data_IF_461847415310
#
_entry.id   IF_461847415310
#
_cell.length_a   1.000
_cell.length_b   1.000
_cell.length_c   1.000
_cell.angle_alpha   90.00
_cell.angle_beta   90.00
_cell.angle_gamma   90.00
#
_symmetry.space_group_name_H-M   'P 1'
#
loop_
_entity.id
_entity.type
_entity.pdbx_description
1 polymer ?
#
# COMPACT_ATOMS: atom_id res chain seq x y z
N UNK A 1 27.68 5.11 -22.66
CA UNK A 1 26.45 3.89 -23.04
C UNK A 1 25.68 5.53 -23.85
N UNK A 2 24.43 5.32 -24.79
CA UNK A 2 24.26 6.43 -25.47
C UNK A 2 22.51 6.45 -25.17
N UNK A 3 22.08 7.77 -24.60
CA UNK A 3 20.66 7.58 -24.08
C UNK A 3 20.14 8.50 -25.71
N UNK A 4 18.58 7.87 -25.40
CA UNK A 4 17.22 8.38 -26.31
C UNK A 4 16.27 8.70 -25.54
N UNK A 5 15.51 9.69 -26.16
CA UNK A 5 14.55 10.08 -25.81
C UNK A 5 13.31 9.20 -26.23
N UNK A 6 12.42 8.38 -25.53
CA UNK A 6 11.27 7.59 -25.74
C UNK A 6 9.97 8.63 -25.80
N UNK A 7 8.91 8.75 -26.63
CA UNK A 7 8.04 9.09 -26.24
C UNK A 7 6.60 8.79 -26.34
N UNK A 8 5.80 8.71 -24.60
CA UNK A 8 5.21 7.46 -24.41
C UNK A 8 3.76 8.18 -23.94
N UNK A 9 3.62 9.64 -24.82
CA UNK A 9 2.53 10.06 -24.05
C UNK A 9 1.51 9.40 -24.51
N UNK A 10 1.17 8.56 -25.81
CA UNK A 10 0.09 7.89 -26.25
C UNK A 10 0.37 6.47 -25.89
N UNK A 11 0.88 6.01 -25.06
CA UNK A 11 0.80 4.78 -24.40
C UNK A 11 -0.13 4.67 -23.15
N UNK A 12 -0.89 3.81 -22.95
CA UNK A 12 -2.05 3.52 -22.04
C UNK A 12 -1.44 2.58 -21.15
N UNK A 13 -1.23 1.22 -21.84
CA UNK A 13 -0.58 0.50 -20.11
C UNK A 13 0.04 -0.63 -21.01
N UNK A 14 1.15 -1.49 -20.09
CA UNK A 14 1.70 -2.50 -20.53
C UNK A 14 1.30 -4.04 -19.63
N UNK A 15 1.24 -5.20 -20.28
CA UNK A 15 0.98 -6.09 -19.69
C UNK A 15 1.98 -7.03 -20.24
N UNK A 16 2.31 -8.25 -19.89
CA UNK A 16 2.63 -9.37 -20.19
C UNK A 16 2.52 -10.69 -20.06
N UNK A 17 2.45 -11.63 -21.21
CA UNK A 17 1.76 -12.64 -21.36
C UNK A 17 2.54 -13.96 -22.37
N UNK A 18 2.79 -14.85 -21.96
CA UNK A 18 2.89 -16.23 -22.65
C UNK A 18 4.66 -15.56 -23.69
N UNK A 19 5.36 -14.57 -22.99
CA UNK A 19 6.05 -14.42 -23.42
C UNK A 19 6.01 -13.35 -24.70
N UNK A 20 5.29 -12.21 -24.39
CA UNK A 20 5.08 -10.98 -25.16
C UNK A 20 4.71 -9.85 -24.03
N UNK A 21 5.20 -8.98 -24.60
CA UNK A 21 4.91 -7.37 -23.94
C UNK A 21 3.37 -7.14 -24.80
N UNK A 22 2.14 -6.31 -24.60
CA UNK A 22 1.41 -6.14 -24.74
C UNK A 22 1.37 -4.41 -24.27
N UNK A 23 1.00 -3.81 -25.49
CA UNK A 23 1.41 -2.65 -25.57
C UNK A 23 -0.20 -2.07 -25.91
N UNK A 24 -0.83 -1.26 -24.98
CA UNK A 24 -2.15 -0.51 -25.21
C UNK A 24 -1.83 0.68 -25.69
N UNK A 25 -2.10 1.12 -27.09
CA UNK A 25 -2.11 2.78 -27.32
C UNK A 25 -2.82 3.49 -27.89
N UNK A 26 -2.93 5.23 -27.06
CA UNK A 26 -4.51 5.53 -27.56
C UNK A 26 -3.98 6.01 -29.47
N UNK A 27 -4.66 5.95 -30.06
CA UNK A 27 -4.76 6.86 -31.61
C UNK A 27 -5.68 7.84 -31.62
N UNK A 28 -6.41 7.95 -30.58
CA UNK A 28 -7.63 9.25 -30.39
C UNK A 28 -9.07 8.53 -30.69
N UNK A 29 -9.15 7.32 -31.77
CA UNK A 29 -10.52 7.25 -31.72
C UNK A 29 -10.56 5.90 -31.72
N UNK A 30 -9.58 4.88 -31.29
CA UNK A 30 -9.84 3.59 -31.25
C UNK A 30 -8.21 3.36 -30.00
N UNK A 31 -7.96 2.58 -29.05
CA UNK A 31 -7.19 1.35 -28.28
C UNK A 31 -6.69 0.36 -30.01
N UNK A 32 -5.28 0.78 -29.79
CA UNK A 32 -4.62 -0.44 -30.23
C UNK A 32 -3.53 -1.10 -29.09
N UNK A 33 -3.73 -2.75 -29.63
CA UNK A 33 -2.78 -3.47 -28.61
C UNK A 33 -1.53 -4.06 -29.41
N UNK A 34 -0.36 -3.27 -28.83
CA UNK A 34 0.56 -4.25 -29.82
C UNK A 34 1.01 -5.12 -29.24
N UNK A 35 1.85 -6.31 -29.29
CA UNK A 35 2.27 -7.82 -29.01
C UNK A 35 3.52 -7.34 -29.34
N UNK A 36 5.18 -7.47 -28.65
CA UNK A 36 6.49 -7.32 -28.92
C UNK A 36 6.96 -8.71 -28.05
N UNK A 37 7.57 -9.33 -28.68
CA UNK A 37 8.47 -10.60 -27.87
C UNK A 37 9.41 -9.97 -27.02
N UNK A 38 8.87 -10.66 -25.33
CA UNK A 38 9.61 -9.82 -24.67
C UNK A 38 9.68 -11.17 -23.72
N UNK A 39 10.99 -11.26 -23.21
CA UNK A 39 10.89 -11.72 -21.50
C UNK A 39 10.17 -10.83 -20.23
N UNK A 40 10.29 -11.65 -19.46
CA UNK A 40 9.12 -11.24 -18.04
C UNK A 40 10.01 -10.55 -17.85
N UNK A 41 10.93 -10.20 -17.40
CA UNK A 41 12.54 -9.86 -16.93
C UNK A 41 12.20 -7.79 -17.84
N UNK A 42 11.93 -7.99 -18.85
CA UNK A 42 11.82 -6.59 -19.73
C UNK A 42 10.21 -5.87 -18.60
N UNK A 43 9.51 -6.39 -18.78
CA UNK A 43 8.20 -6.40 -17.74
C UNK A 43 8.32 -5.55 -16.26
N UNK A 44 8.92 -6.81 -15.60
CA UNK A 44 9.41 -6.11 -14.16
C UNK A 44 10.63 -4.98 -14.29
N UNK A 45 11.24 -5.11 -15.05
CA UNK A 45 12.54 -3.55 -14.98
C UNK A 45 11.36 -2.34 -15.80
N UNK A 46 10.55 -2.29 -16.38
CA UNK A 46 9.42 -1.29 -16.60
C UNK A 46 8.55 -1.09 -15.32
N UNK A 47 8.03 -2.00 -14.55
CA UNK A 47 7.94 -1.83 -13.32
C UNK A 47 8.51 -0.92 -12.50
N UNK A 48 9.39 -1.46 -12.51
CA UNK A 48 10.72 -0.78 -11.62
C UNK A 48 10.90 1.16 -12.30
N UNK A 49 11.22 1.03 -13.10
CA UNK A 49 11.05 2.09 -13.91
C UNK A 49 10.15 3.25 -13.70
N UNK A 50 8.61 2.69 -13.72
CA UNK A 50 7.38 3.13 -13.19
C UNK A 50 7.65 3.65 -12.08
N UNK A 51 7.67 2.48 -11.25
CA UNK A 51 7.88 3.16 -9.32
C UNK A 51 8.94 4.15 -9.19
N UNK A 52 10.30 4.62 -10.16
CA UNK A 52 11.25 5.42 -10.01
C UNK A 52 10.55 7.21 -10.53
N UNK A 53 10.03 6.99 -11.86
CA UNK A 53 9.61 7.92 -12.06
C UNK A 53 8.32 8.99 -12.01
N UNK A 54 7.91 8.07 -11.31
CA UNK A 54 6.43 8.21 -10.86
C UNK A 54 6.70 7.93 -8.86
N UNK A 55 7.65 8.96 -8.67
CA UNK A 55 7.75 9.25 -7.06
C UNK A 55 6.79 10.19 -6.35
N UNK A 56 5.90 10.64 -7.08
CA UNK A 56 4.42 10.87 -6.62
C UNK A 56 3.30 9.75 -7.16
N UNK A 57 3.52 8.52 -7.42
CA UNK A 57 2.62 7.43 -7.84
C UNK A 57 3.24 6.87 -5.95
N UNK A 58 2.32 6.84 -5.32
CA UNK A 58 1.98 5.88 -4.13
C UNK A 58 2.25 4.55 -5.07
N UNK A 59 3.31 3.86 -3.56
CA UNK A 59 3.53 2.20 -4.13
C UNK A 59 1.84 2.02 -4.02
N UNK A 60 1.35 1.33 -4.87
CA UNK A 60 0.11 0.71 -5.07
C UNK A 60 -0.57 0.98 -3.60
N UNK A 61 -1.67 1.98 -4.36
CA UNK A 61 -2.45 2.42 -3.37
C UNK A 61 -3.02 0.74 -2.34
N UNK A 62 -2.36 1.11 -1.01
CA UNK A 62 -2.65 -0.22 0.04
C UNK A 62 -3.88 0.58 0.53
N UNK A 63 -5.01 0.07 -0.18
CA UNK A 63 -6.98 0.86 0.70
C UNK A 63 -6.17 0.78 1.75
N UNK A 64 -6.92 1.95 2.20
CA UNK A 64 -6.31 2.31 3.32
C UNK A 64 -6.46 1.20 4.20
N UNK A 65 -5.59 0.87 5.51
CA UNK A 65 -5.82 -0.59 6.16
C UNK A 65 -7.26 -0.27 7.18
N UNK A 66 -7.92 -1.11 7.00
CA UNK A 66 -9.87 -1.12 7.35
C UNK A 66 -9.26 -1.62 9.20
N UNK A 67 -9.77 -0.11 9.61
CA UNK A 67 -9.28 -0.10 10.95
C UNK A 67 -10.84 -0.45 11.90
N UNK A 68 -10.37 -1.58 13.05
CA UNK A 68 -12.04 -1.78 13.48
C UNK A 68 -11.71 -1.56 14.93
N UNK A 69 -12.93 -0.49 15.07
CA UNK A 69 -12.97 0.41 16.96
C UNK A 69 -13.34 -0.57 17.71
N UNK A 70 -12.14 -0.15 19.09
CA UNK A 70 -11.88 -1.08 19.96
C UNK A 70 -11.84 -0.27 20.92
N UNK A 71 -12.91 -1.08 22.22
CA UNK A 71 -13.02 -0.36 23.65
C UNK A 71 -11.84 -0.83 24.52
N UNK A 72 -11.16 0.58 24.64
CA UNK A 72 -9.81 0.28 25.19
C UNK A 72 -9.67 1.45 25.37
N UNK A 73 -8.60 2.15 26.82
CA UNK A 73 -8.27 2.81 27.32
C UNK A 73 -6.82 2.98 26.40
N UNK A 74 -6.10 2.35 25.98
CA UNK A 74 -4.89 2.20 25.12
C UNK A 74 -4.79 2.42 24.04
N UNK A 75 -6.16 2.00 22.91
CA UNK A 75 -6.33 2.10 21.38
C UNK A 75 -7.65 2.32 21.34
N UNK A 76 -7.87 3.18 20.08
CA UNK A 76 -9.32 3.87 19.60
C UNK A 76 -9.48 2.89 18.41
N UNK A 77 -8.41 2.22 17.37
CA UNK A 77 -8.80 1.21 16.49
C UNK A 77 -7.76 0.69 16.27
N UNK A 78 -7.79 -0.94 16.08
CA UNK A 78 -6.72 -2.06 15.36
C UNK A 78 -6.76 -2.74 14.00
N UNK A 79 -6.34 -2.92 13.22
CA UNK A 79 -6.09 -3.36 11.60
C UNK A 79 -4.85 -4.10 11.33
N UNK A 80 -5.37 -4.92 10.89
CA UNK A 80 -4.07 -6.08 10.36
C UNK A 80 -4.58 -6.72 8.81
N UNK A 81 -3.74 -6.39 8.20
CA UNK A 81 -3.43 -7.15 6.78
C UNK A 81 -2.48 -8.26 7.08
N UNK A 82 -3.47 -9.26 6.45
CA UNK A 82 -2.95 -10.79 6.55
C UNK A 82 -2.23 -10.84 5.09
N UNK A 83 -2.13 -10.03 3.58
CA UNK A 83 -1.04 -10.39 2.79
C UNK A 83 0.13 -9.75 3.28
N UNK A 84 0.71 -8.72 3.80
CA UNK A 84 1.84 -8.09 4.12
C UNK A 84 2.11 -8.38 5.62
N UNK A 85 1.66 -8.71 6.08
CA UNK A 85 1.39 -9.44 7.80
C UNK A 85 1.52 -7.36 8.57
N UNK A 86 0.98 -6.90 7.94
CA UNK A 86 1.09 -5.59 9.11
C UNK A 86 -0.15 -5.51 9.82
N UNK A 87 0.22 -4.88 11.60
CA UNK A 87 -0.48 -4.86 12.00
C UNK A 87 -0.59 -2.98 12.02
N UNK A 88 -1.96 -2.38 12.24
CA UNK A 88 -2.01 -0.85 12.63
C UNK A 88 -2.85 -0.78 13.97
N UNK A 89 -1.84 0.20 15.07
CA UNK A 89 -2.55 0.50 16.09
C UNK A 89 -2.73 1.99 16.15
N UNK A 90 -3.91 2.56 16.24
CA UNK A 90 -4.31 4.01 16.67
C UNK A 90 -4.22 4.07 18.11
N UNK A 91 -3.35 4.97 18.85
CA UNK A 91 -3.57 5.28 20.44
C UNK A 91 -4.70 6.13 20.34
N UNK A 92 -4.93 6.18 21.60
CA UNK A 92 -5.88 6.87 22.68
C UNK A 92 -5.56 8.14 22.30
N UNK A 93 -3.88 8.71 22.38
CA UNK A 93 -3.40 9.60 21.95
C UNK A 93 -3.62 10.40 21.09
N UNK A 94 -3.73 9.66 19.70
CA UNK A 94 -3.80 9.73 18.33
C UNK A 94 -2.58 9.55 17.70
N UNK A 95 -1.44 9.12 18.43
CA UNK A 95 -0.57 8.51 17.17
C UNK A 95 -0.88 7.13 16.73
N UNK A 96 -0.37 6.87 15.21
CA UNK A 96 -0.67 5.52 14.83
C UNK A 96 0.73 5.33 14.61
N UNK A 97 0.64 3.52 14.78
CA UNK A 97 1.51 2.75 14.57
C UNK A 97 1.65 1.35 13.45
N UNK A 98 2.68 1.41 13.00
CA UNK A 98 2.43 -0.12 11.95
C UNK A 98 3.61 -1.01 12.55
N UNK A 99 3.35 -2.07 12.91
CA UNK A 99 4.37 -3.49 13.12
C UNK A 99 4.29 -3.94 11.85
N UNK A 100 5.65 -4.49 11.61
CA UNK A 100 5.65 -5.26 10.42
C UNK A 100 6.45 -6.75 11.19
N UNK A 101 5.65 -7.71 9.96
CA UNK A 101 5.64 -9.22 10.33
C UNK A 101 5.30 -9.72 11.36
N UNK A 102 4.13 -8.98 11.63
CA UNK A 102 3.25 -9.41 12.79
C UNK A 102 2.86 -10.79 12.11
N UNK A 103 2.31 -11.94 13.22
CA UNK A 103 1.54 -13.22 12.45
C UNK A 103 0.57 -13.38 12.98
N UNK A 104 -0.20 -13.92 12.23
CA UNK A 104 -1.51 -13.91 11.89
C UNK A 104 -2.20 -14.55 13.27
N UNK A 105 -1.52 -15.42 14.15
CA UNK A 105 -1.75 -15.74 15.52
C UNK A 105 -1.78 -14.62 16.63
N UNK A 106 -0.89 -13.30 16.51
CA UNK A 106 -0.40 -12.63 17.48
C UNK A 106 -1.83 -11.78 17.08
N UNK A 107 -2.31 -11.44 15.79
CA UNK A 107 -3.67 -10.65 15.39
C UNK A 107 -4.74 -11.66 15.62
N UNK A 108 -5.09 -12.77 16.09
CA UNK A 108 -5.87 -13.14 16.40
C UNK A 108 -6.27 -13.37 18.15
N UNK A 109 -4.88 -13.44 18.42
CA UNK A 109 -4.87 -13.25 20.19
C UNK A 109 -5.27 -11.82 20.70
N UNK A 110 -4.68 -10.29 19.86
CA UNK A 110 -4.96 -9.37 20.25
C UNK A 110 -6.01 -9.21 19.81
N UNK A 111 -7.27 -9.79 19.30
CA UNK A 111 -8.67 -9.49 19.30
C UNK A 111 -9.44 -10.14 19.79
N UNK A 112 -9.04 -11.43 20.65
CA UNK A 112 -9.69 -12.25 21.80
C UNK A 112 -9.47 -11.57 22.97
N UNK A 113 -8.20 -10.70 23.55
CA UNK A 113 -7.90 -10.93 24.73
C UNK A 113 -8.45 -9.73 25.60
N UNK A 114 -8.73 -10.23 27.25
CA UNK A 114 -9.98 -9.34 27.69
C UNK A 114 -8.87 -7.60 27.91
N UNK A 115 -7.80 -7.96 28.15
CA UNK A 115 -6.95 -6.65 28.25
C UNK A 115 -5.81 -6.62 26.97
N UNK A 116 -6.29 -5.74 26.05
CA UNK A 116 -5.81 -5.09 24.85
C UNK A 116 -4.15 -4.57 25.35
N UNK A 117 -4.62 -3.93 26.15
CA UNK A 117 -3.16 -3.15 26.41
C UNK A 117 -2.26 -4.41 27.17
N UNK A 118 -2.59 -4.93 27.89
CA UNK A 118 -1.60 -6.06 28.66
C UNK A 118 -1.00 -6.68 27.78
N UNK A 119 -1.62 -7.20 26.62
CA UNK A 119 -1.91 -8.02 25.63
C UNK A 119 0.01 -7.11 24.43
N UNK A 120 -0.65 -5.83 24.23
CA UNK A 120 -0.06 -5.23 23.78
C UNK A 120 1.53 -5.12 24.18
N UNK A 121 1.54 -4.79 25.78
CA UNK A 121 2.98 -4.51 26.09
C UNK A 121 3.72 -5.73 26.23
N UNK A 122 2.92 -6.89 26.31
CA UNK A 122 4.01 -7.80 26.31
C UNK A 122 3.75 -8.54 25.23
N UNK A 123 3.49 -8.40 23.75
CA UNK A 123 3.22 -9.61 22.84
C UNK A 123 4.16 -9.07 21.73
N UNK A 124 3.83 -7.35 21.60
CA UNK A 124 4.01 -6.13 20.48
C UNK A 124 5.02 -5.49 20.51
N UNK A 125 5.03 -4.77 21.72
CA UNK A 125 5.31 -3.86 22.13
C UNK A 125 7.09 -3.69 22.48
N UNK A 126 8.11 -3.41 21.28
CA UNK A 126 9.40 -3.60 21.05
C UNK A 126 10.07 -4.77 20.81
N UNK A 127 8.65 -6.22 20.63
CA UNK A 127 9.11 -7.13 19.72
C UNK A 127 8.54 -7.42 18.01
N UNK A 128 8.10 -5.99 17.26
CA UNK A 128 8.51 -6.03 16.39
C UNK A 128 8.89 -4.65 15.51
N UNK A 129 9.45 -4.81 14.50
CA UNK A 129 9.81 -3.14 14.11
C UNK A 129 8.76 -2.71 13.81
N UNK A 130 8.53 -1.07 14.15
CA UNK A 130 7.41 -0.38 13.82
C UNK A 130 8.26 0.82 13.43
N UNK A 131 7.32 1.18 12.27
CA UNK A 131 7.33 2.50 12.15
C UNK A 131 5.63 3.43 12.59
N UNK A 132 6.32 4.69 13.18
CA UNK A 132 5.04 5.87 13.32
C UNK A 132 4.47 6.81 11.99
N UNK A 133 3.23 6.29 12.01
CA UNK A 133 2.24 6.74 10.79
C UNK A 133 1.91 8.36 10.92
N UNK A 134 2.46 9.59 10.27
CA UNK A 134 1.92 10.72 10.36
C UNK A 134 1.33 11.06 9.40
N UNK A 135 -0.42 10.85 9.56
CA UNK A 135 -1.14 10.95 8.49
C UNK A 135 -1.20 12.40 8.22
N UNK A 136 -0.80 12.41 7.49
CA UNK A 136 -0.70 14.22 6.88
C UNK A 136 -1.73 14.12 5.54
N UNK A 137 -3.14 13.92 6.18
CA UNK A 137 -4.02 14.56 5.23
C UNK A 137 -4.89 15.66 5.91
N UNK A 138 -3.69 16.96 6.07
CA UNK A 138 -4.90 17.87 6.25
C UNK A 138 -5.68 18.63 5.12
N UNK A 139 -6.82 18.19 4.78
CA UNK A 139 -7.31 18.57 3.82
C UNK A 139 -8.64 18.84 4.99
N UNK A 140 -8.84 19.92 5.19
CA UNK A 140 -10.53 20.90 5.84
C UNK A 140 -11.14 21.38 4.66
N UNK A 141 -11.86 20.36 4.32
CA UNK A 141 -13.32 20.68 3.43
C UNK A 141 -14.48 20.33 4.63
N UNK A 142 -14.35 21.35 5.63
CA UNK A 142 -15.39 22.37 6.04
C UNK A 142 -16.16 23.04 5.20
N UNK A 143 -17.08 22.27 4.25
CA UNK A 143 -17.83 22.67 3.40
C UNK A 143 -19.43 21.33 3.55
N UNK A 144 -20.71 21.77 3.43
CA UNK A 144 -21.41 22.93 4.07
C UNK A 144 -22.36 22.30 5.18
N UNK A 145 -22.67 23.04 5.70
CA UNK A 145 -23.86 23.16 7.16
C UNK A 145 -24.69 24.08 6.42
N UNK A 146 -25.43 24.14 5.52
CA UNK A 146 -26.88 24.33 5.18
C UNK A 146 -28.27 24.09 5.89
#
# INVERSE_FOLDING_TARGET
MKFSKLDLGNLVAVGHSDGYLGLLIDRGDEFELVEVPAPIEAYEGLQHVNSLVNTNALPAASEPLKLLPVQSTMATSIGYDCTDRILQVEFSSGSVYQYVDVEPETWEALQETDSLGRFYNSNIKGQYDCQRIDYIDCDYSEEECC
#
